data_IF_166828197459
#
_entry.id   IF_166828197459
#
_cell.length_a   1.000
_cell.length_b   1.000
_cell.length_c   1.000
_cell.angle_alpha   90.00
_cell.angle_beta   90.00
_cell.angle_gamma   90.00
#
_symmetry.space_group_name_H-M   'P 1'
#
loop_
_entity.id
_entity.type
_entity.pdbx_description
1 polymer ?
#
# COMPACT_ATOMS: atom_id res chain seq x y z
N UNK A 1 -21.66 22.51 -24.48
CA UNK A 1 -21.51 22.63 -26.07
C UNK A 1 -20.90 23.29 -26.71
N UNK A 2 -21.27 24.66 -27.13
CA UNK A 2 -20.64 25.68 -28.25
C UNK A 2 -19.96 26.20 -27.78
N UNK A 3 -19.45 26.45 -26.28
CA UNK A 3 -18.36 26.76 -25.44
C UNK A 3 -16.79 26.20 -25.96
N UNK A 4 -16.65 24.71 -26.02
CA UNK A 4 -15.64 23.78 -26.32
C UNK A 4 -15.61 23.58 -27.85
N UNK A 5 -16.48 23.73 -28.53
CA UNK A 5 -16.25 23.39 -30.23
C UNK A 5 -16.18 24.44 -30.40
N UNK A 6 -16.21 25.90 -30.41
CA UNK A 6 -15.89 27.02 -30.99
C UNK A 6 -14.17 27.44 -30.79
N UNK A 7 -13.46 26.36 -29.69
CA UNK A 7 -11.94 25.83 -29.50
C UNK A 7 -11.73 25.06 -30.40
N UNK A 8 -12.38 23.67 -31.53
CA UNK A 8 -11.56 23.49 -31.81
C UNK A 8 -10.66 23.43 -33.38
N UNK A 9 -11.32 24.35 -33.74
CA UNK A 9 -10.58 25.09 -34.92
C UNK A 9 -8.96 25.59 -34.39
N UNK A 10 -8.96 26.10 -33.01
CA UNK A 10 -7.41 26.21 -32.98
C UNK A 10 -6.48 24.98 -32.12
N UNK A 11 -6.89 24.20 -32.14
CA UNK A 11 -5.97 23.33 -31.61
C UNK A 11 -5.14 22.98 -32.76
N UNK A 12 -3.48 22.38 -32.60
CA UNK A 12 -2.79 22.13 -33.28
C UNK A 12 -2.30 20.65 -32.90
N UNK A 13 -2.14 20.31 -31.84
CA UNK A 13 -1.40 19.19 -31.13
C UNK A 13 -2.87 18.52 -30.01
N UNK A 14 -2.16 17.00 -30.43
CA UNK A 14 -3.31 16.38 -29.52
C UNK A 14 -3.29 16.35 -27.93
N UNK A 15 -2.28 16.86 -27.51
CA UNK A 15 -2.16 17.56 -25.72
C UNK A 15 -2.99 18.97 -25.55
N UNK A 16 -3.24 19.61 -26.68
CA UNK A 16 -3.94 20.86 -26.57
C UNK A 16 -5.80 20.21 -26.53
N UNK A 17 -5.81 19.30 -27.46
CA UNK A 17 -7.38 18.25 -26.99
C UNK A 17 -7.56 17.78 -26.14
N UNK A 18 -5.96 16.96 -25.57
CA UNK A 18 -6.85 16.98 -24.21
C UNK A 18 -6.96 17.55 -22.83
N UNK A 19 -6.24 19.02 -22.91
CA UNK A 19 -7.39 19.82 -22.27
C UNK A 19 -7.92 20.17 -22.42
N UNK A 20 -8.80 20.35 -23.71
CA UNK A 20 -10.32 20.68 -23.85
C UNK A 20 -11.23 19.60 -23.39
N UNK A 21 -10.84 18.37 -23.63
CA UNK A 21 -11.73 17.12 -22.56
C UNK A 21 -11.93 17.07 -21.71
N UNK A 22 -10.51 17.28 -20.91
CA UNK A 22 -10.49 17.52 -19.41
C UNK A 22 -11.45 18.66 -18.61
N UNK A 23 -11.03 19.76 -19.42
CA UNK A 23 -11.99 20.77 -19.12
C UNK A 23 -13.60 21.02 -19.56
N UNK A 24 -13.84 20.38 -20.47
CA UNK A 24 -15.32 20.12 -20.91
C UNK A 24 -15.94 18.95 -20.29
N UNK A 25 -14.98 17.94 -19.67
CA UNK A 25 -15.26 16.78 -18.15
C UNK A 25 -15.65 17.72 -17.03
N UNK A 26 -14.51 18.67 -16.82
CA UNK A 26 -14.84 19.07 -15.53
C UNK A 26 -15.77 19.64 -15.49
N UNK A 27 -16.54 20.06 -16.31
CA UNK A 27 -18.09 20.98 -16.10
C UNK A 27 -19.23 20.43 -15.45
N UNK A 28 -19.16 19.08 -15.71
CA UNK A 28 -19.49 17.86 -14.96
C UNK A 28 -19.69 18.09 -13.66
N UNK A 29 -18.66 18.65 -12.64
CA UNK A 29 -18.83 18.79 -11.31
C UNK A 29 -18.73 17.58 -10.68
N UNK A 30 -18.19 16.30 -10.64
CA UNK A 30 -18.57 14.84 -10.70
C UNK A 30 -17.17 14.70 -10.85
N UNK A 31 -16.64 13.18 -9.70
CA UNK A 31 -15.58 12.56 -9.97
C UNK A 31 -15.75 11.30 -10.55
N UNK A 32 -14.73 10.68 -12.03
CA UNK A 32 -14.40 10.39 -11.88
C UNK A 32 -14.64 10.02 -13.97
N UNK A 33 -14.62 11.50 -14.23
CA UNK A 33 -15.09 12.41 -15.58
C UNK A 33 -13.12 11.77 -16.17
N UNK A 34 -12.47 11.11 -16.55
CA UNK A 34 -11.08 10.94 -16.70
C UNK A 34 -11.03 10.72 -18.45
N UNK A 35 -9.94 11.18 -18.79
CA UNK A 35 -8.96 11.02 -20.56
C UNK A 35 -7.82 10.33 -19.81
N UNK A 36 -7.72 9.38 -20.91
CA UNK A 36 -6.55 8.39 -20.92
C UNK A 36 -5.94 7.99 -22.21
N UNK A 37 -4.73 7.13 -22.44
CA UNK A 37 -4.62 7.16 -23.53
C UNK A 37 -4.73 7.86 -25.02
N UNK A 38 -4.54 7.71 -26.47
CA UNK A 38 -4.57 8.64 -27.38
C UNK A 38 -2.90 9.12 -28.32
N UNK A 39 -3.36 9.04 -29.00
CA UNK A 39 -1.91 9.27 -30.56
C UNK A 39 -1.23 10.42 -29.82
N UNK A 40 -0.46 10.26 -28.88
CA UNK A 40 0.21 10.84 -28.77
C UNK A 40 1.69 10.42 -29.14
N UNK A 41 2.85 11.78 -29.55
CA UNK A 41 4.14 11.85 -30.27
C UNK A 41 4.24 11.00 -29.25
N UNK A 42 5.52 9.76 -28.85
CA UNK A 42 6.23 8.95 -27.77
C UNK A 42 7.54 9.78 -28.37
N UNK A 43 8.26 10.10 -27.17
CA UNK A 43 9.97 10.50 -27.70
C UNK A 43 10.59 8.95 -27.26
N UNK A 44 11.59 8.92 -27.50
CA UNK A 44 12.44 7.76 -26.85
C UNK A 44 12.56 7.59 -25.64
N UNK A 45 11.63 6.65 -25.12
CA UNK A 45 12.28 5.84 -23.66
C UNK A 45 13.79 5.76 -22.81
N UNK A 46 14.03 6.55 -21.83
CA UNK A 46 15.38 5.79 -21.62
C UNK A 46 15.11 5.56 -20.44
N UNK A 47 14.75 4.07 -19.77
CA UNK A 47 14.56 3.64 -18.49
C UNK A 47 15.46 3.69 -17.88
N UNK A 48 15.37 3.87 -16.63
CA UNK A 48 16.85 4.46 -15.57
C UNK A 48 16.47 2.83 -15.03
N UNK A 49 17.61 2.26 -14.71
CA UNK A 49 17.90 1.30 -13.69
C UNK A 49 18.02 1.65 -12.32
N UNK A 50 17.23 0.85 -11.29
CA UNK A 50 16.94 0.83 -10.19
C UNK A 50 17.94 -0.03 -9.07
N UNK A 51 18.59 0.06 -8.06
CA UNK A 51 19.08 -0.38 -6.91
C UNK A 51 18.59 -0.81 -6.09
N UNK A 52 17.11 -0.33 -5.69
CA UNK A 52 16.26 -0.93 -4.64
C UNK A 52 17.18 -0.18 -3.07
N UNK A 53 17.86 0.58 -3.27
CA UNK A 53 18.53 1.43 -2.01
C UNK A 53 18.67 2.75 -1.98
N UNK A 54 18.93 3.43 -1.26
CA UNK A 54 19.22 4.63 -0.48
C UNK A 54 20.64 4.88 -0.86
N UNK A 55 21.59 5.70 -1.62
CA UNK A 55 22.66 5.86 -1.39
C UNK A 55 22.76 7.40 -1.40
N UNK A 56 24.64 7.73 -0.89
CA UNK A 56 24.29 8.82 -0.32
C UNK A 56 26.02 9.20 -0.78
N UNK A 57 26.43 10.52 -1.23
CA UNK A 57 28.28 10.06 -1.44
C UNK A 57 28.74 10.28 -0.52
N UNK A 58 29.92 10.20 -0.29
CA UNK A 58 31.01 9.46 0.96
C UNK A 58 32.19 9.95 0.28
N UNK A 59 32.92 11.43 0.46
CA UNK A 59 34.06 11.37 0.72
C UNK A 59 35.30 10.96 1.27
N UNK A 60 35.10 10.66 2.10
CA UNK A 60 35.80 9.16 2.84
C UNK A 60 36.04 7.94 2.10
N UNK A 61 35.20 7.36 1.23
CA UNK A 61 35.41 6.46 0.35
C UNK A 61 35.59 6.96 -0.78
N UNK A 62 35.24 8.18 -1.44
CA UNK A 62 35.24 8.24 -2.59
C UNK A 62 34.23 7.59 -4.00
N UNK A 63 32.88 7.47 -3.17
CA UNK A 63 31.57 6.79 -3.41
C UNK A 63 30.62 7.20 -2.99
N UNK A 64 29.55 6.15 -3.32
CA UNK A 64 28.34 6.34 -2.71
C UNK A 64 27.86 5.12 -1.60
N UNK A 65 27.94 5.65 -0.56
CA UNK A 65 27.84 4.72 0.58
C UNK A 65 26.56 3.71 0.11
N UNK A 66 25.99 2.81 0.60
CA UNK A 66 24.83 2.62 0.73
C UNK A 66 24.29 2.57 2.20
N UNK A 67 23.38 3.57 2.07
CA UNK A 67 22.82 3.87 3.20
C UNK A 67 21.42 3.24 4.06
N UNK A 68 20.99 2.68 3.08
CA UNK A 68 19.46 1.56 3.28
C UNK A 68 19.33 0.44 1.81
N UNK A 69 19.70 -0.85 2.10
CA UNK A 69 18.89 -1.78 1.65
C UNK A 69 17.49 -2.19 1.25
N UNK A 70 17.19 -2.17 0.55
CA UNK A 70 15.02 -1.88 0.81
C UNK A 70 15.20 -3.50 0.87
N UNK A 71 13.98 -4.24 1.43
CA UNK A 71 13.60 -5.78 1.23
C UNK A 71 12.26 -5.62 0.84
N UNK A 72 11.85 -6.44 -0.18
CA UNK A 72 10.47 -6.77 -1.03
C UNK A 72 10.30 -8.65 -0.53
N UNK A 73 10.15 -8.68 -1.46
CA UNK A 73 9.53 -10.02 -1.51
C UNK A 73 10.87 -10.95 -2.03
N UNK A 74 11.52 -11.25 -1.29
CA UNK A 74 12.96 -12.25 -1.64
C UNK A 74 12.72 -13.30 -2.58
N UNK A 75 11.95 -14.09 -2.61
CA UNK A 75 11.39 -14.99 -3.60
C UNK A 75 11.24 -14.29 -4.93
N UNK A 76 10.94 -13.12 -5.35
CA UNK A 76 10.72 -12.59 -6.60
C UNK A 76 11.48 -11.35 -6.50
N UNK A 77 12.69 -11.42 -7.94
CA UNK A 77 13.65 -10.73 -7.72
C UNK A 77 13.60 -9.38 -8.56
N UNK A 78 11.99 -9.69 -9.38
CA UNK A 78 11.76 -7.87 -9.80
C UNK A 78 11.13 -7.00 -8.63
N UNK A 79 10.90 -7.60 -7.37
CA UNK A 79 9.89 -6.57 -6.45
C UNK A 79 11.13 -7.14 -4.88
N UNK A 80 12.19 -7.27 -5.09
CA UNK A 80 13.12 -7.46 -3.99
C UNK A 80 14.59 -6.39 -4.38
N UNK A 81 15.72 -6.05 -3.93
CA UNK A 81 16.71 -5.49 -3.78
C UNK A 81 17.61 -5.82 -4.99
N UNK A 82 18.23 -5.55 -5.77
CA UNK A 82 19.63 -6.61 -7.09
C UNK A 82 20.80 -6.30 -5.95
N UNK A 83 20.79 -5.61 -4.98
CA UNK A 83 21.84 -5.55 -4.03
C UNK A 83 21.32 -6.72 -3.02
N UNK A 84 20.26 -7.35 -2.46
CA UNK A 84 19.69 -7.97 -1.89
C UNK A 84 19.67 -9.75 -1.96
N UNK A 85 19.58 -9.77 -3.14
CA UNK A 85 19.79 -10.90 -4.11
C UNK A 85 20.96 -12.07 -3.38
N UNK A 86 20.67 -13.25 -2.80
CA UNK A 86 21.75 -14.52 -2.40
C UNK A 86 23.01 -14.43 -3.04
N UNK A 87 24.52 -14.30 -2.95
CA UNK A 87 25.20 -14.47 -3.16
C UNK A 87 26.05 -13.17 -3.73
N UNK A 88 25.29 -12.03 -3.39
CA UNK A 88 26.20 -10.79 -4.24
C UNK A 88 26.86 -10.52 -2.71
N UNK A 89 26.54 -10.24 -1.51
CA UNK A 89 27.41 -10.32 -0.31
C UNK A 89 27.37 -8.47 -0.04
N UNK A 90 26.18 -7.87 -0.24
CA UNK A 90 26.59 -6.34 -0.37
C UNK A 90 25.87 -5.97 0.79
N UNK A 91 26.55 -5.12 1.61
CA UNK A 91 26.31 -5.00 3.06
C UNK A 91 25.84 -3.23 2.83
N UNK A 92 25.19 -2.93 4.03
CA UNK A 92 24.85 -1.50 4.18
C UNK A 92 26.14 -1.09 4.85
N UNK A 93 26.39 0.76 4.75
CA UNK A 93 27.84 1.37 5.07
C UNK A 93 28.65 0.64 4.24
N UNK A 94 28.98 -0.33 2.80
CA UNK A 94 30.11 -0.42 1.68
C UNK A 94 29.41 0.95 0.97
N UNK A 95 30.45 1.18 0.21
CA UNK A 95 30.85 2.02 -0.95
C UNK A 95 30.72 1.63 -2.37
N UNK A 96 29.26 2.37 -3.29
CA UNK A 96 29.47 1.59 -4.90
C UNK A 96 30.31 2.76 -5.30
N UNK A 97 31.72 2.23 -5.70
CA UNK A 97 32.48 2.98 -6.55
C UNK A 97 32.70 3.49 -7.83
N UNK A 98 32.16 2.44 -8.82
CA UNK A 98 31.99 2.45 -10.00
C UNK A 98 31.18 1.75 -10.61
N UNK A 99 30.24 2.01 -11.35
CA UNK A 99 29.37 0.97 -12.52
C UNK A 99 29.55 0.66 -13.50
N UNK A 100 29.63 -0.17 -13.96
CA UNK A 100 30.10 -0.72 -15.41
C UNK A 100 31.42 -0.23 -15.64
N UNK A 101 32.42 -0.73 -14.65
CA UNK A 101 33.86 0.13 -14.91
C UNK A 101 34.17 1.22 -15.07
N UNK A 102 32.99 2.43 -15.04
CA UNK A 102 32.87 3.86 -15.06
C UNK A 102 32.75 3.95 -13.18
N UNK A 103 34.12 4.86 -13.26
CA UNK A 103 33.88 5.13 -11.51
C UNK A 103 32.91 6.68 -11.01
N UNK A 104 32.55 6.58 -10.26
CA UNK A 104 31.72 7.19 -9.39
C UNK A 104 32.01 9.03 -9.22
N UNK A 105 31.36 9.72 -9.26
CA UNK A 105 31.72 10.89 -8.48
C UNK A 105 30.59 11.94 -8.30
N UNK A 106 30.80 13.19 -7.43
CA UNK A 106 29.58 13.91 -7.23
C UNK A 106 29.00 14.52 -8.83
N UNK A 107 30.12 14.33 -9.45
CA UNK A 107 29.02 15.26 -11.28
C UNK A 107 28.64 13.64 -12.10
N UNK A 108 28.88 12.56 -11.26
CA UNK A 108 29.18 11.04 -12.47
C UNK A 108 28.21 10.20 -10.96
N UNK A 109 27.29 10.66 -10.71
CA UNK A 109 26.12 9.92 -9.87
C UNK A 109 25.61 8.64 -10.47
N UNK A 110 24.99 7.47 -9.55
CA UNK A 110 24.96 5.85 -10.03
C UNK A 110 23.85 6.28 -10.77
N UNK A 111 22.70 7.32 -10.77
CA UNK A 111 21.59 7.44 -11.39
C UNK A 111 21.89 7.64 -12.78
N UNK A 112 23.05 8.59 -13.20
CA UNK A 112 23.50 9.35 -14.86
C UNK A 112 23.93 7.96 -15.31
N UNK A 113 24.62 6.58 -14.28
CA UNK A 113 25.43 5.83 -14.75
C UNK A 113 24.34 4.40 -15.46
N UNK A 114 23.21 4.45 -14.43
CA UNK A 114 22.18 3.44 -14.55
C UNK A 114 20.88 4.10 -15.64
N UNK A 115 21.33 4.83 -16.75
CA UNK A 115 20.36 5.07 -18.12
C UNK A 115 20.60 3.87 -18.38
N UNK A 116 19.34 3.79 -18.77
CA UNK A 116 19.15 2.50 -20.00
C UNK A 116 19.37 1.14 -19.52
N UNK A 117 20.07 0.92 -17.93
CA UNK A 117 20.33 -0.25 -17.68
C UNK A 117 19.54 -0.97 -17.07
N UNK A 118 18.17 -0.72 -16.99
CA UNK A 118 16.79 -1.39 -16.52
C UNK A 118 16.84 -2.41 -17.14
N UNK A 119 16.15 -3.58 -16.52
CA UNK A 119 16.50 -5.04 -16.36
C UNK A 119 17.69 -5.81 -17.52
N UNK A 120 18.91 -4.75 -17.19
CA UNK A 120 19.91 -5.32 -17.44
C UNK A 120 21.48 -5.71 -16.34
N UNK A 121 22.09 -6.66 -17.06
CA UNK A 121 23.35 -7.50 -16.10
C UNK A 121 23.95 -5.70 -16.29
N UNK A 122 24.46 -5.10 -14.94
CA UNK A 122 25.33 -4.09 -14.45
C UNK A 122 26.43 -4.78 -13.85
N UNK A 123 27.72 -3.86 -13.96
CA UNK A 123 29.06 -4.52 -12.77
C UNK A 123 28.88 -3.20 -11.85
N UNK A 124 28.71 -3.26 -10.12
CA UNK A 124 28.97 -3.14 -9.77
C UNK A 124 30.63 -2.91 -8.51
N UNK A 125 31.34 -1.87 -8.65
CA UNK A 125 32.32 -1.95 -7.74
C UNK A 125 32.14 -1.51 -6.77
N UNK A 126 32.12 -2.37 -5.58
CA UNK A 126 31.85 -2.10 -3.89
C UNK A 126 33.19 -1.86 -3.35
N UNK A 127 33.10 -1.09 -2.53
CA UNK A 127 34.56 -1.08 -1.57
C UNK A 127 34.28 -0.73 -0.02
N UNK A 128 35.02 -1.62 0.30
CA UNK A 128 34.81 -2.17 1.79
C UNK A 128 35.17 -1.12 2.75
N UNK A 129 35.27 -1.51 4.26
CA UNK A 129 35.66 -0.15 4.96
C UNK A 129 37.21 -0.57 4.92
N UNK A 130 37.82 -1.65 4.82
CA UNK A 130 39.35 -1.64 4.80
C UNK A 130 39.90 -1.17 3.24
N UNK A 131 39.15 -0.71 2.41
CA UNK A 131 39.15 -0.09 1.01
C UNK A 131 39.63 -1.21 -0.37
N UNK A 132 39.04 -2.55 0.04
CA UNK A 132 39.25 -3.78 -0.46
C UNK A 132 38.08 -3.63 -1.46
N UNK A 133 38.19 -3.52 -3.20
CA UNK A 133 37.76 -3.61 -3.97
C UNK A 133 37.08 -4.83 -4.49
N UNK A 134 35.73 -5.14 -4.83
CA UNK A 134 35.03 -6.70 -5.34
C UNK A 134 33.98 -5.79 -6.21
N UNK A 135 34.07 -6.60 -6.98
CA UNK A 135 32.85 -6.42 -8.46
C UNK A 135 31.81 -7.36 -8.76
N UNK A 136 30.31 -6.99 -8.16
CA UNK A 136 29.05 -7.62 -8.10
C UNK A 136 28.27 -7.43 -9.84
N UNK A 137 27.60 -8.15 -10.09
CA UNK A 137 26.97 -8.20 -11.23
C UNK A 137 25.26 -8.17 -10.73
N UNK A 138 24.66 -7.05 -10.81
CA UNK A 138 23.39 -6.85 -10.16
C UNK A 138 22.38 -7.00 -11.76
N UNK A 139 21.43 -6.75 -11.58
CA UNK A 139 20.27 -6.39 -12.45
C UNK A 139 19.29 -5.25 -12.07
N UNK A 140 19.19 -4.19 -12.47
CA UNK A 140 18.26 -3.40 -11.84
C UNK A 140 17.32 -3.45 -12.12
N UNK A 141 16.44 -3.02 -11.05
CA UNK A 141 14.70 -3.14 -11.58
C UNK A 141 14.27 -1.81 -12.24
N UNK A 142 13.21 -1.94 -12.90
CA UNK A 142 12.40 -1.42 -13.86
C UNK A 142 11.80 -0.03 -12.97
N UNK A 143 11.60 -0.07 -11.90
CA UNK A 143 10.80 0.29 -10.62
C UNK A 143 11.03 -0.29 -9.31
N UNK A 144 10.93 0.67 -8.47
CA UNK A 144 11.01 0.65 -6.92
C UNK A 144 9.89 0.97 -6.03
N UNK A 145 8.81 1.14 -7.35
CA UNK A 145 7.51 1.57 -6.60
C UNK A 145 6.60 -0.12 -5.56
N UNK A 146 7.10 -0.99 -5.65
CA UNK A 146 6.23 -2.33 -5.16
C UNK A 146 7.13 -2.77 -4.13
N UNK A 147 8.65 -2.18 -4.30
CA UNK A 147 10.10 -2.56 -3.46
C UNK A 147 9.37 -1.56 -2.17
N UNK A 148 9.44 -0.45 -2.60
CA UNK A 148 9.33 0.43 -1.45
C UNK A 148 7.90 0.75 -0.80
N UNK A 149 7.03 -0.06 -1.69
CA UNK A 149 5.55 0.06 -1.00
C UNK A 149 5.87 -1.81 0.52
N UNK A 150 6.09 -2.75 -0.22
CA UNK A 150 6.46 -3.72 0.61
C UNK A 150 7.48 -3.38 1.79
N UNK A 151 8.35 -2.56 1.57
CA UNK A 151 9.05 -2.56 2.65
C UNK A 151 8.74 -1.12 3.92
N UNK A 152 7.70 -0.06 2.90
CA UNK A 152 7.17 0.83 3.64
C UNK A 152 5.81 -0.23 4.91
N UNK A 153 4.98 -1.18 4.30
CA UNK A 153 3.85 -1.97 5.24
C UNK A 153 5.00 -3.08 5.85
N UNK A 154 5.83 -3.70 6.27
CA UNK A 154 6.50 -4.07 6.97
C UNK A 154 7.84 -3.40 7.95
N UNK A 155 7.73 -2.26 7.54
CA UNK A 155 7.97 -1.25 8.38
C UNK A 155 6.86 -1.26 9.68
N UNK A 156 5.63 -0.60 8.79
CA UNK A 156 4.61 -0.02 10.57
C UNK A 156 4.34 -1.49 10.71
N UNK A 157 4.23 -2.77 10.12
CA UNK A 157 4.05 -4.36 10.71
C UNK A 157 4.75 -4.36 11.50
N UNK A 158 6.32 -4.00 11.62
CA UNK A 158 7.31 -4.51 12.71
C UNK A 158 7.21 -3.43 13.97
N UNK A 159 6.56 -2.00 14.12
CA UNK A 159 7.00 -0.74 14.45
C UNK A 159 5.55 -1.80 15.30
N UNK A 160 4.57 -1.82 14.86
CA UNK A 160 3.00 -2.05 15.63
C UNK A 160 3.37 -3.08 16.36
N UNK A 161 4.04 -4.20 16.07
CA UNK A 161 4.30 -5.72 16.58
C UNK A 161 5.23 -5.27 18.12
N UNK A 162 6.06 -4.37 17.65
CA UNK A 162 7.08 -4.13 18.80
C UNK A 162 6.22 -3.11 19.86
N UNK A 163 5.33 -2.16 19.11
CA UNK A 163 4.91 -1.70 20.79
C UNK A 163 3.81 -2.51 20.81
N UNK A 164 3.04 -3.47 20.38
CA UNK A 164 2.33 -3.83 20.84
C UNK A 164 2.65 -5.43 21.59
N UNK A 165 3.80 -5.45 21.49
CA UNK A 165 4.71 -7.05 21.67
C UNK A 165 4.10 -8.04 21.50
N UNK A 166 3.62 -8.04 19.93
CA UNK A 166 3.30 -8.99 19.01
C UNK A 166 1.69 -9.17 19.56
N UNK A 167 0.92 -7.96 20.16
CA UNK A 167 -0.47 -8.49 20.31
C UNK A 167 -1.44 -8.08 19.60
N UNK A 168 -0.84 -7.00 19.13
CA UNK A 168 -1.49 -6.61 17.73
C UNK A 168 -1.42 -6.69 16.18
N UNK A 169 -2.57 -7.00 15.32
CA UNK A 169 -1.56 -7.19 13.81
C UNK A 169 -1.78 -5.75 13.32
N UNK A 170 -1.24 -6.24 11.83
CA UNK A 170 -1.15 -4.92 11.05
C UNK A 170 -1.50 -5.31 9.44
N UNK A 171 -2.49 -4.65 8.59
CA UNK A 171 -2.11 -5.13 7.30
C UNK A 171 -2.52 -3.62 6.16
N UNK A 172 -2.11 -3.52 5.41
CA UNK A 172 -2.03 -2.05 4.41
C UNK A 172 -3.00 -2.93 3.14
N UNK A 173 -3.97 -2.18 2.91
CA UNK A 173 -4.72 -2.22 1.57
C UNK A 173 -4.70 -0.90 0.31
N UNK A 174 -3.55 -1.27 -0.56
CA UNK A 174 -2.81 0.02 -1.66
C UNK A 174 -4.11 0.47 -2.73
N UNK A 175 -5.33 -0.70 -2.61
CA UNK A 175 -6.22 -0.07 -3.75
C UNK A 175 -7.62 -1.66 -3.52
N UNK A 176 -8.44 -1.36 -4.27
CA UNK A 176 -9.57 -1.99 -3.82
C UNK A 176 -9.19 -3.12 -5.21
N UNK A 177 -8.67 -3.86 -5.76
CA UNK A 177 -8.42 -4.10 -7.22
C UNK A 177 -7.84 -5.37 -6.70
N UNK A 178 -7.52 -6.27 -8.11
CA UNK A 178 -6.92 -7.52 -7.68
C UNK A 178 -5.45 -7.48 -6.67
N UNK A 179 -4.81 -6.04 -6.79
CA UNK A 179 -3.40 -6.07 -6.09
C UNK A 179 -3.67 -6.09 -4.34
N UNK A 180 -4.95 -5.41 -4.55
CA UNK A 180 -5.40 -4.84 -2.67
C UNK A 180 -5.82 -6.06 -2.54
N UNK A 181 -6.68 -6.61 -2.85
CA UNK A 181 -7.37 -8.23 -3.00
C UNK A 181 -6.11 -9.00 -2.28
N UNK A 182 -5.14 -9.28 -3.21
CA UNK A 182 -4.04 -10.04 -3.11
C UNK A 182 -2.93 -9.76 -1.75
N UNK A 183 -3.05 -8.65 -1.54
CA UNK A 183 -2.61 -7.75 -0.04
C UNK A 183 -3.19 -7.82 1.08
N UNK A 184 -4.56 -7.56 1.13
CA UNK A 184 -4.80 -8.09 2.00
C UNK A 184 -5.61 -9.13 2.38
N UNK A 185 -5.25 -10.35 1.55
CA UNK A 185 -4.80 -11.82 2.41
C UNK A 185 -3.97 -12.37 2.63
N UNK A 186 -2.82 -11.33 2.03
CA UNK A 186 -1.40 -11.93 2.10
C UNK A 186 -0.97 -11.28 3.89
N UNK A 187 -1.58 -10.35 4.32
CA UNK A 187 -1.40 -10.00 5.65
C UNK A 187 -2.27 -10.27 6.34
N UNK A 188 -3.63 -10.53 6.04
CA UNK A 188 -4.67 -10.88 6.78
C UNK A 188 -4.68 -11.73 7.78
N UNK A 189 -4.26 -13.44 6.63
CA UNK A 189 -4.01 -14.95 7.21
C UNK A 189 -2.72 -14.66 8.18
N UNK A 190 -2.00 -13.84 7.97
CA UNK A 190 -1.09 -13.61 9.39
C UNK A 190 -0.65 -13.26 10.69
N UNK A 191 -2.25 -12.25 10.35
CA UNK A 191 -2.45 -10.89 11.58
C UNK A 191 -3.88 -10.83 12.25
N UNK A 192 -4.77 -11.79 11.79
CA UNK A 192 -6.08 -11.96 12.15
C UNK A 192 -6.36 -12.36 13.40
N UNK A 193 -5.63 -13.30 13.64
CA UNK A 193 -5.58 -14.01 14.91
C UNK A 193 -5.12 -13.27 16.27
N UNK A 194 -4.35 -11.71 16.07
CA UNK A 194 -3.92 -11.34 16.94
C UNK A 194 -4.90 -10.76 18.12
N UNK A 195 -4.48 -10.24 19.34
CA UNK A 195 -5.42 -9.80 20.20
C UNK A 195 -6.23 -8.41 19.52
N UNK A 196 -5.97 -7.87 18.42
CA UNK A 196 -6.41 -7.13 17.93
C UNK A 196 -5.95 -6.41 16.38
N UNK A 197 -6.78 -5.77 15.36
CA UNK A 197 -6.10 -5.61 14.32
C UNK A 197 -6.15 -4.40 13.55
N UNK A 198 -5.49 -3.47 12.98
CA UNK A 198 -4.93 -2.32 12.51
C UNK A 198 -5.46 -2.44 11.26
N UNK A 199 -5.88 -2.09 10.20
CA UNK A 199 -6.18 -2.43 8.79
C UNK A 199 -6.04 -0.57 8.81
N UNK A 200 -5.20 -0.78 7.64
CA UNK A 200 -4.57 0.64 7.00
C UNK A 200 -5.27 0.47 5.64
N UNK A 201 -5.79 1.85 5.41
CA UNK A 201 -6.29 2.28 3.85
C UNK A 201 -6.15 3.27 3.47
N UNK A 202 -5.01 3.87 4.13
CA UNK A 202 -4.33 4.99 3.78
C UNK A 202 -3.98 5.22 2.24
N UNK A 203 -3.86 5.87 1.25
CA UNK A 203 -3.31 5.98 0.03
C UNK A 203 -4.12 4.80 -0.45
N UNK A 204 -5.38 4.48 -0.53
CA UNK A 204 -6.21 3.04 -1.67
C UNK A 204 -6.89 4.20 -2.57
N UNK A 205 -6.49 3.31 -3.75
CA UNK A 205 -6.55 4.05 -4.71
C UNK A 205 -7.94 3.57 -5.77
N UNK A 206 -9.05 2.98 -4.87
CA UNK A 206 -10.04 2.40 -5.18
C UNK A 206 -9.95 1.10 -6.09
N UNK A 207 -11.38 1.07 -6.71
CA UNK A 207 -11.65 -1.01 -7.33
C UNK A 207 -12.83 -1.05 -7.24
N UNK A 208 -12.76 -1.84 -6.31
CA UNK A 208 -14.33 -3.14 -6.13
C UNK A 208 -14.50 -3.94 -5.39
N UNK A 209 -13.42 -4.46 -4.21
CA UNK A 209 -13.62 -5.56 -3.69
C UNK A 209 -13.20 -5.41 -2.40
N UNK A 210 -14.19 -4.08 -2.30
CA UNK A 210 -14.27 -3.64 -0.46
C UNK A 210 -15.44 -4.40 0.32
N UNK A 211 -16.55 -5.11 -1.04
CA UNK A 211 -17.63 -5.76 0.25
C UNK A 211 -16.85 -6.94 0.57
N UNK A 212 -15.91 -7.32 0.16
CA UNK A 212 -15.33 -9.12 0.21
C UNK A 212 -14.68 -8.77 1.38
N UNK A 213 -14.07 -7.22 1.52
CA UNK A 213 -13.03 -7.21 2.65
C UNK A 213 -13.63 -6.73 4.13
N UNK A 214 -14.60 -6.31 3.53
CA UNK A 214 -15.88 -5.62 4.80
C UNK A 214 -16.14 -7.03 5.44
N UNK A 215 -16.74 -8.28 4.38
CA UNK A 215 -17.46 -8.95 4.64
C UNK A 215 -16.80 -10.29 5.92
N UNK A 216 -14.97 -10.09 5.58
CA UNK A 216 -13.90 -10.88 6.33
C UNK A 216 -14.28 -10.43 7.65
N UNK A 217 -13.86 -8.96 7.81
CA UNK A 217 -13.62 -7.89 8.78
C UNK A 217 -14.92 -8.01 9.76
N UNK A 218 -16.02 -8.32 9.12
CA UNK A 218 -17.44 -8.42 10.07
C UNK A 218 -17.45 -9.63 10.51
N UNK A 219 -16.89 -10.58 10.38
CA UNK A 219 -17.07 -11.87 11.01
C UNK A 219 -16.77 -12.14 12.26
N UNK A 220 -17.62 -11.96 13.25
CA UNK A 220 -17.63 -12.41 14.66
C UNK A 220 -17.13 -13.73 15.20
N UNK A 221 -15.99 -13.92 15.83
CA UNK A 221 -15.54 -15.09 16.46
C UNK A 221 -16.60 -15.39 17.41
N UNK A 222 -17.10 -16.50 17.55
CA UNK A 222 -18.10 -16.95 18.32
C UNK A 222 -18.21 -18.39 19.13
N UNK A 223 -17.06 -19.03 18.44
CA UNK A 223 -16.31 -20.77 18.94
C UNK A 223 -15.17 -20.58 18.31
N UNK A 224 -14.54 -21.98 18.99
CA UNK A 224 -13.65 -22.90 18.68
C UNK A 224 -13.85 -24.06 18.41
N UNK A 225 -12.78 -24.47 17.40
CA UNK A 225 -13.02 -26.03 17.01
C UNK A 225 -11.69 -27.00 17.74
N UNK A 226 -11.70 -27.18 19.10
CA UNK A 226 -9.99 -27.84 19.82
C UNK A 226 -9.96 -29.25 19.26
N UNK A 227 -9.15 -29.25 18.02
CA UNK A 227 -8.62 -30.26 17.75
C UNK A 227 -8.02 -30.97 18.96
N UNK A 228 -7.82 -32.45 18.75
CA UNK A 228 -7.34 -33.78 19.66
C UNK A 228 -5.68 -32.90 19.60
N UNK A 229 -4.96 -33.08 18.75
CA UNK A 229 -3.67 -32.74 18.86
C UNK A 229 -3.74 -30.81 17.49
N UNK A 230 -2.80 -30.11 18.30
CA UNK A 230 -2.84 -28.58 17.61
C UNK A 230 -3.21 -27.35 18.46
N UNK A 231 -3.67 -26.07 18.29
CA UNK A 231 -4.31 -24.97 18.26
C UNK A 231 -5.27 -25.05 18.37
N UNK A 232 -6.91 -24.62 19.37
CA UNK A 232 -7.71 -24.14 18.64
C UNK A 232 -8.01 -23.31 17.56
N UNK A 233 -8.75 -23.73 16.93
CA UNK A 233 -9.13 -22.78 15.48
C UNK A 233 -10.68 -22.51 15.86
N UNK A 234 -10.53 -21.00 15.56
CA UNK A 234 -11.92 -20.10 15.62
C UNK A 234 -12.78 -20.27 14.63
N UNK A 235 -14.08 -19.65 15.23
CA UNK A 235 -15.13 -20.10 14.40
C UNK A 235 -16.01 -19.09 14.06
N UNK A 236 -16.61 -18.02 12.95
CA UNK A 236 -15.98 -19.17 11.59
C UNK A 236 -14.39 -18.86 11.98
N UNK A 237 -13.78 -19.64 10.83
CA UNK A 237 -12.67 -19.80 10.45
C UNK A 237 -11.84 -18.29 9.95
N UNK A 238 -10.97 -17.55 10.35
CA UNK A 238 -10.48 -16.52 9.68
C UNK A 238 -11.34 -15.02 10.65
N UNK A 239 -11.90 -15.42 11.21
CA UNK A 239 -12.65 -14.32 12.05
C UNK A 239 -11.78 -13.92 13.24
N UNK A 240 -11.60 -11.98 12.90
CA UNK A 240 -10.65 -11.31 14.19
C UNK A 240 -10.48 -11.75 15.41
N UNK A 241 -9.89 -11.83 15.99
CA UNK A 241 -9.42 -12.00 17.73
C UNK A 241 -9.62 -10.98 18.09
N UNK A 242 -10.32 -9.89 18.18
CA UNK A 242 -10.93 -8.68 18.90
C UNK A 242 -11.26 -7.51 17.99
N UNK A 243 -10.73 -6.16 18.64
CA UNK A 243 -11.21 -4.93 18.74
C UNK A 243 -10.23 -4.80 16.99
N UNK A 244 -11.08 -4.08 15.83
CA UNK A 244 -9.94 -3.31 15.09
C UNK A 244 -10.19 -1.83 15.09
N UNK A 245 -9.49 -1.64 14.72
CA UNK A 245 -8.88 -0.03 14.34
C UNK A 245 -8.43 0.06 12.76
N UNK A 246 -9.55 1.13 11.78
CA UNK A 246 -9.04 1.69 10.50
C UNK A 246 -8.12 3.00 10.79
N UNK A 247 -7.23 2.83 9.50
CA UNK A 247 -6.34 4.00 9.30
C UNK A 247 -7.40 4.86 7.88
N UNK A 248 -7.21 6.03 7.48
CA UNK A 248 -7.35 6.61 6.55
C UNK A 248 -7.21 7.94 6.18
N UNK A 249 -6.87 8.36 4.76
CA UNK A 249 -6.61 9.93 4.48
C UNK A 249 -7.08 10.65 3.27
N UNK A 250 -7.26 11.46 3.13
CA UNK A 250 -7.10 12.39 1.83
C UNK A 250 -6.97 11.74 0.43
N UNK A 251 -6.08 10.66 0.40
CA UNK A 251 -5.61 9.57 -0.85
C UNK A 251 -6.22 8.45 -1.31
N UNK A 252 -6.81 8.08 0.10
CA UNK A 252 -7.66 7.22 -0.18
C UNK A 252 -9.22 7.49 -0.92
N UNK A 253 -9.52 6.99 -1.58
CA UNK A 253 -11.04 7.10 -2.52
C UNK A 253 -11.26 6.32 -3.17
N UNK A 254 -12.66 6.51 -4.08
CA UNK A 254 -13.20 5.84 -4.91
C UNK A 254 -14.07 4.44 -3.50
N UNK A 255 -14.02 3.09 -4.04
CA UNK A 255 -13.73 2.19 -3.35
C UNK A 255 -13.17 2.44 -2.00
N UNK A 256 -12.75 3.10 -1.70
CA UNK A 256 -11.42 3.03 0.21
C UNK A 256 -12.58 4.09 0.27
N UNK A 257 -13.02 5.20 -0.44
CA UNK A 257 -14.46 5.96 0.19
C UNK A 257 -15.52 4.92 0.55
N UNK A 258 -15.85 4.20 0.15
CA UNK A 258 -16.99 2.84 0.48
C UNK A 258 -16.36 2.51 1.49
N UNK A 259 -15.27 1.90 1.22
CA UNK A 259 -14.85 0.81 2.45
C UNK A 259 -14.95 2.13 3.63
N UNK A 260 -14.31 2.92 3.60
CA UNK A 260 -14.13 4.24 5.19
C UNK A 260 -15.79 4.13 5.49
N UNK A 261 -16.61 4.58 4.51
CA UNK A 261 -18.02 4.77 5.01
C UNK A 261 -18.53 3.57 5.86
N UNK A 262 -18.30 2.09 5.14
CA UNK A 262 -19.18 0.94 5.10
C UNK A 262 -18.52 0.52 6.51
N UNK A 263 -16.99 0.86 6.45
CA UNK A 263 -16.16 0.03 7.96
C UNK A 263 -16.74 0.66 9.17
N UNK A 264 -17.64 2.02 9.38
CA UNK A 264 -18.51 3.41 10.37
C UNK A 264 -19.83 2.73 10.35
N UNK A 265 -20.25 2.27 9.11
CA UNK A 265 -21.88 2.54 9.09
C UNK A 265 -21.97 0.86 9.63
N UNK A 266 -20.85 -0.52 9.50
CA UNK A 266 -20.92 -1.96 10.39
C UNK A 266 -20.62 -1.95 11.92
N UNK A 267 -19.90 -0.71 12.39
CA UNK A 267 -19.16 -0.37 13.84
C UNK A 267 -18.55 -1.50 13.58
N UNK A 268 -17.80 -1.59 12.78
CA UNK A 268 -16.36 -2.49 13.02
C UNK A 268 -15.33 -1.95 13.72
N UNK A 269 -14.86 -1.00 14.25
CA UNK A 269 -14.32 -0.01 15.14
C UNK A 269 -14.03 1.22 14.64
N UNK A 270 -13.16 2.14 15.42
CA UNK A 270 -12.77 3.42 14.96
C UNK A 270 -12.16 4.06 13.45
N UNK A 271 -12.32 4.78 13.08
CA UNK A 271 -11.64 4.88 11.63
C UNK A 271 -10.80 6.14 12.50
N UNK A 272 -9.69 5.95 11.51
CA UNK A 272 -8.85 7.38 12.22
C UNK A 272 -7.84 8.18 11.19
N UNK A 273 -7.92 9.20 11.03
CA UNK A 273 -7.09 10.23 9.80
C UNK A 273 -7.91 11.07 9.58
N UNK A 274 -7.66 11.32 7.77
CA UNK A 274 -8.35 12.27 7.45
C UNK A 274 -9.71 12.34 6.35
N UNK A 275 -10.29 12.70 6.59
CA UNK A 275 -11.33 12.94 5.27
C UNK A 275 -10.76 12.27 3.85
N UNK A 276 -11.82 10.96 3.36
CA UNK A 276 -11.33 10.44 2.40
C UNK A 276 -11.63 11.24 1.00
N UNK A 277 -11.06 11.18 -0.23
CA UNK A 277 -11.14 11.47 -1.66
C UNK A 277 -12.52 12.21 -1.95
N UNK A 278 -13.56 11.30 -1.60
CA UNK A 278 -14.81 11.97 -1.83
C UNK A 278 -15.47 11.69 -3.12
N UNK A 279 -14.91 10.39 -3.85
CA UNK A 279 -15.70 10.43 -4.90
C UNK A 279 -15.80 9.39 -5.36
N UNK A 280 -17.68 8.96 -5.91
CA UNK A 280 -17.81 7.87 -5.81
C UNK A 280 -18.89 7.23 -6.78
N UNK A 281 -18.78 8.10 -7.69
CA UNK A 281 -19.74 7.77 -9.06
C UNK A 281 -19.00 6.94 -9.82
N UNK A 282 -19.25 5.37 -9.68
CA UNK A 282 -18.43 4.62 -10.86
C UNK A 282 -18.75 4.70 -12.25
N UNK A 283 -17.35 4.16 -13.04
CA UNK A 283 -17.10 3.70 -14.59
C UNK A 283 -17.59 2.13 -14.83
N UNK A 284 -17.71 2.84 -16.16
CA UNK A 284 -17.85 1.55 -17.11
C UNK A 284 -17.19 1.79 -18.79
N UNK A 285 -16.14 2.34 -18.75
CA UNK A 285 -15.49 2.69 -19.70
C UNK A 285 -15.80 1.40 -20.93
N UNK A 286 -16.22 1.61 -22.14
CA UNK A 286 -16.66 0.53 -23.39
C UNK A 286 -16.39 1.10 -24.60
N UNK A 287 -16.13 2.67 -24.32
CA UNK A 287 -16.19 3.15 -25.91
C UNK A 287 -14.51 3.83 -26.36
N UNK A 288 -13.86 3.89 -27.34
CA UNK A 288 -12.76 4.46 -27.71
C UNK A 288 -12.70 5.61 -28.69
N UNK A 289 -12.20 6.74 -28.86
CA UNK A 289 -12.04 7.60 -29.22
C UNK A 289 -11.26 7.08 -30.69
N UNK A 290 -11.34 7.81 -31.54
CA UNK A 290 -10.78 7.28 -32.78
C UNK A 290 -9.15 7.26 -33.01
N UNK A 291 -8.38 8.08 -32.21
CA UNK A 291 -7.06 7.67 -31.79
C UNK A 291 -6.90 7.18 -30.42
N UNK A 292 -7.91 5.97 -30.10
CA UNK A 292 -7.85 4.89 -28.98
C UNK A 292 -7.55 5.27 -27.57
N UNK A 293 -8.65 6.93 -27.82
CA UNK A 293 -8.52 7.64 -26.36
C UNK A 293 -9.48 6.82 -25.32
N UNK A 294 -9.23 6.72 -24.12
CA UNK A 294 -10.37 6.24 -23.27
C UNK A 294 -11.27 7.31 -22.76
N UNK A 295 -11.89 7.66 -22.90
CA UNK A 295 -12.78 8.39 -21.62
C UNK A 295 -13.63 7.83 -20.97
N UNK A 296 -13.90 8.24 -19.62
CA UNK A 296 -14.61 7.47 -18.79
C UNK A 296 -16.20 8.42 -18.47
N UNK A 297 -17.37 8.36 -18.43
CA UNK A 297 -18.58 9.04 -17.74
C UNK A 297 -18.59 8.11 -16.48
N UNK A 298 -18.94 9.27 -15.82
CA UNK A 298 -19.21 8.73 -13.89
C UNK A 298 -21.11 8.48 -14.52
N UNK A 299 -20.92 6.97 -14.24
CA UNK A 299 -22.61 6.35 -14.78
C UNK A 299 -23.16 5.93 -13.37
N UNK A 300 -22.23 5.12 -12.58
CA UNK A 300 -23.11 4.36 -11.42
C UNK A 300 -22.73 5.21 -9.73
N UNK A 301 -23.38 6.23 -9.46
CA UNK A 301 -24.13 7.25 -8.63
C UNK A 301 -23.73 5.80 -6.82
N UNK A 302 -23.11 5.73 -6.29
CA UNK A 302 -23.43 5.23 -5.06
C UNK A 302 -24.32 5.96 -4.30
N UNK A 303 -25.21 5.59 -3.60
CA UNK A 303 -26.31 6.32 -2.70
C UNK A 303 -25.93 4.82 -1.46
N UNK A 304 -25.88 5.61 -0.21
CA UNK A 304 -26.08 5.06 1.26
C UNK A 304 -27.35 5.31 2.55
N UNK A 305 -27.37 4.30 2.53
CA UNK A 305 -28.41 4.33 3.56
C UNK A 305 -29.28 5.23 4.64
N UNK A 306 -27.86 5.90 5.07
CA UNK A 306 -27.59 6.81 6.03
C UNK A 306 -27.44 7.96 5.60
N UNK A 307 -26.28 8.19 4.16
CA UNK A 307 -26.19 9.26 3.92
C UNK A 307 -26.01 9.85 2.66
N UNK A 308 -27.48 8.94 2.27
CA UNK A 308 -27.67 9.03 0.87
C UNK A 308 -26.24 9.33 -0.23
N UNK A 309 -26.53 10.12 -1.30
CA UNK A 309 -25.44 10.24 -2.42
C UNK A 309 -24.48 11.52 -1.59
N UNK A 310 -24.47 11.97 -0.21
CA UNK A 310 -23.57 13.08 0.31
C UNK A 310 -22.06 12.39 0.49
N UNK A 311 -21.78 11.30 0.03
CA UNK A 311 -19.96 11.18 0.11
C UNK A 311 -19.50 11.31 -1.03
N UNK A 312 -20.25 11.25 -2.27
CA UNK A 312 -19.87 12.21 -3.66
C UNK A 312 -19.60 13.54 -3.21
N UNK A 313 -18.24 14.03 -4.01
CA UNK A 313 -18.01 15.39 -3.85
C UNK A 313 -17.71 15.84 -2.19
N UNK A 314 -17.27 14.78 -1.29
CA UNK A 314 -17.27 15.60 0.18
C UNK A 314 -16.28 13.90 1.05
N UNK A 315 -16.25 12.77 0.86
CA UNK A 315 -15.59 11.82 0.96
C UNK A 315 -16.67 11.37 2.02
N UNK A 316 -15.66 10.33 3.51
CA UNK A 316 -15.84 9.78 4.98
C UNK A 316 -15.26 10.59 5.85
N UNK A 317 -15.75 11.02 6.63
CA UNK A 317 -14.95 11.82 8.12
C UNK A 317 -14.65 10.76 9.02
N UNK A 318 -13.37 10.46 9.42
CA UNK A 318 -13.14 9.90 10.32
C UNK A 318 -13.67 9.74 11.68
N UNK A 319 -13.74 8.78 12.42
CA UNK A 319 -14.31 9.37 14.02
C UNK A 319 -13.31 9.63 14.54
N UNK A 320 -12.05 9.92 14.07
CA UNK A 320 -10.95 10.69 14.92
C UNK A 320 -9.91 11.22 13.70
N UNK A 321 -10.35 13.16 13.41
CA UNK A 321 -9.79 13.61 12.42
C UNK A 321 -8.20 13.87 12.95
N UNK A 322 -7.33 13.05 12.49
CA UNK A 322 -6.00 13.52 12.56
C UNK A 322 -5.09 13.41 11.62
N UNK A 323 -4.22 14.67 11.07
CA UNK A 323 -3.27 15.48 10.03
C UNK A 323 -1.77 14.99 10.32
N UNK A 324 -1.22 14.67 9.34
CA UNK A 324 0.55 14.11 9.58
C UNK A 324 1.13 15.39 8.73
N UNK A 325 1.46 16.51 9.76
CA UNK A 325 1.69 17.99 9.20
C UNK A 325 3.44 17.39 9.11
N UNK A 326 3.73 18.56 8.19
CA UNK A 326 4.79 18.77 7.42
C UNK A 326 6.24 18.36 8.51
N UNK A 327 5.97 19.28 9.87
CA UNK A 327 7.23 19.20 11.00
C UNK A 327 7.08 17.29 11.99
N UNK A 328 5.67 16.59 11.13
CA UNK A 328 5.82 14.95 11.57
C UNK A 328 6.69 14.39 10.83
N UNK A 329 6.16 14.40 9.73
CA UNK A 329 7.35 13.62 7.97
C UNK A 329 9.27 14.04 8.57
N UNK A 330 9.40 15.40 8.92
CA UNK A 330 10.64 15.63 9.37
C UNK A 330 11.50 15.28 10.25
N UNK A 331 10.07 14.44 11.34
CA UNK A 331 10.64 13.79 12.91
C UNK A 331 10.40 12.59 12.85
N UNK A 332 9.89 11.99 11.55
CA UNK A 332 9.49 10.52 11.50
C UNK A 332 8.34 9.98 12.45
N UNK A 333 7.82 11.37 12.17
CA UNK A 333 6.35 10.24 13.27
C UNK A 333 5.16 10.31 12.22
N UNK A 334 4.57 9.51 12.66
CA UNK A 334 3.02 8.92 12.18
C UNK A 334 2.15 9.62 13.39
N UNK A 335 1.24 10.82 13.60
CA UNK A 335 0.29 10.66 14.59
C UNK A 335 -0.91 9.90 14.31
N UNK A 336 -1.26 9.61 12.92
CA UNK A 336 -2.61 8.78 12.87
C UNK A 336 -2.45 7.40 13.28
N UNK A 337 -0.99 6.73 12.93
CA UNK A 337 -1.03 5.37 13.45
C UNK A 337 -0.67 5.37 15.06
N UNK A 338 0.03 6.04 15.60
CA UNK A 338 0.03 6.65 16.97
C UNK A 338 -1.03 6.95 17.26
N UNK A 339 -2.07 7.27 17.11
CA UNK A 339 -3.47 7.32 17.90
C UNK A 339 -4.37 6.35 17.50
N UNK A 340 -4.02 5.90 16.64
CA UNK A 340 -4.60 4.07 16.36
C UNK A 340 -4.45 3.10 17.34
N UNK A 341 -2.88 2.89 17.60
CA UNK A 341 -2.23 2.34 18.61
C UNK A 341 -2.68 2.80 20.19
N UNK A 342 -3.08 3.82 20.59
CA UNK A 342 -3.41 4.32 21.95
C UNK A 342 -4.76 4.01 21.68
N UNK A 343 -5.82 4.30 20.80
CA UNK A 343 -7.23 3.78 20.64
C UNK A 343 -7.29 1.86 21.10
N UNK A 344 -6.32 0.97 20.34
CA UNK A 344 -6.13 0.11 20.11
C UNK A 344 -6.04 -0.55 21.98
N UNK A 345 -5.02 -0.07 22.68
CA UNK A 345 -4.43 -0.18 23.73
C UNK A 345 -6.09 -0.16 24.62
N UNK A 346 -6.50 0.92 24.81
CA UNK A 346 -7.64 1.45 25.35
C UNK A 346 -8.95 0.29 25.29
N UNK A 347 -9.16 -0.02 24.01
CA UNK A 347 -10.15 -1.26 23.03
C UNK A 347 -9.46 -2.55 23.96
N UNK A 348 -8.43 -2.76 24.08
CA UNK A 348 -7.74 -3.73 24.48
C UNK A 348 -7.66 -4.31 26.36
N UNK A 349 -8.00 -3.36 27.03
CA UNK A 349 -8.00 -3.03 28.20
C UNK A 349 -9.10 -3.72 29.40
N UNK A 350 -10.67 -2.93 28.19
CA UNK A 350 -11.71 -3.94 27.92
C UNK A 350 -12.42 -5.31 27.62
N UNK A 351 -11.19 -5.67 26.85
CA UNK A 351 -11.42 -6.73 26.09
C UNK A 351 -10.87 -8.11 26.66
N UNK A 352 -12.02 -8.63 26.69
CA UNK A 352 -11.50 -10.14 27.27
C UNK A 352 -11.50 -11.21 26.31
N UNK A 353 -10.83 -11.64 25.63
CA UNK A 353 -10.72 -12.93 24.45
C UNK A 353 -11.27 -13.81 25.43
N UNK A 354 -12.00 -14.27 24.60
CA UNK A 354 -13.07 -15.15 24.88
C UNK A 354 -12.22 -16.95 24.12
N UNK A 355 -11.65 -17.47 25.07
CA UNK A 355 -10.82 -18.57 24.53
C UNK A 355 -11.60 -19.69 25.78
N UNK A 356 -11.47 -20.79 24.64
CA UNK A 356 -11.97 -22.19 25.59
C UNK A 356 -11.41 -22.66 26.80
N UNK A 357 -11.71 -22.83 27.98
CA UNK A 357 -11.45 -23.27 28.67
C UNK A 357 -11.70 -25.15 28.92
N UNK A 358 -9.98 -25.10 28.70
CA UNK A 358 -10.12 -26.91 28.62
C UNK A 358 -10.39 -27.33 29.52
N UNK A 359 -10.54 -27.06 30.81
CA UNK A 359 -10.03 -27.81 32.34
C UNK A 359 -12.18 -28.16 32.36
N UNK A 360 -12.67 -26.98 31.61
CA UNK A 360 -14.17 -27.40 31.96
C UNK A 360 -15.15 -28.31 30.97
N UNK A 361 -14.45 -28.58 30.25
CA UNK A 361 -14.23 -30.10 28.98
C UNK A 361 -15.11 -31.23 29.62
N UNK A 362 -16.51 -31.68 29.48
CA UNK A 362 -16.85 -32.33 29.73
C UNK A 362 -15.72 -34.11 29.74
N UNK A 363 -15.89 -34.60 30.53
CA UNK A 363 -15.48 -36.49 30.62
C UNK A 363 -16.14 -36.92 31.02
N UNK A 364 -16.66 -38.04 30.31
CA UNK A 364 -17.05 -38.99 30.32
C UNK A 364 -16.36 -39.97 30.40
N UNK A 365 -15.58 -40.04 31.41
CA UNK A 365 -14.94 -41.42 31.39
C UNK A 365 -15.64 -42.80 31.69
N UNK A 366 -15.00 -44.06 30.83
CA UNK A 366 -16.16 -45.14 31.10
C UNK A 366 -15.88 -45.74 32.51
N UNK A 367 -16.66 -46.37 33.07
CA UNK A 367 -16.84 -46.69 34.37
C UNK A 367 -15.50 -48.03 34.73
N UNK A 368 -14.70 -47.52 35.95
CA UNK A 368 -13.48 -48.39 35.74
C UNK A 368 -14.10 -50.12 36.03
N UNK A 369 -13.48 -50.67 35.33
CA UNK A 369 -13.56 -52.38 35.25
C UNK A 369 -13.50 -52.72 36.62
N UNK A 370 -14.33 -53.64 37.24
CA UNK A 370 -14.33 -54.35 38.41
C UNK A 370 -12.81 -55.35 38.63
#
# INVERSE_FOLDING_TARGET
FDRYAALLPRLRTRGELSDLIWEMQGELGTSHAYESGGDYREPRQYQLGFLGADLRWDDGCQGYRIERIYRGDSWNRDVDSPLAEPGQNVAEGECIVAIGGKRLSRDVPPERLLVNSSQRMVSLTLRDKKRHERTVLVKPLASEAALRYRAWVEANRRLVHERTRESVGYLHIPDMGPWGFSEFHRGYLSEFDRKGLIVDVRYNRGGHVSPLLLEKLARKRVGYDVPRYGAPVPYPPESVGGPIVALTNQFAGSDGDIFSHCFKLYKLGPLVGKRTWGGVIGIDPYHHLVDGTVTTQPEFSFWFVDAGWGVENYGTDPDYDVDIAPQDYHKGKDPQLELALELMDRALKNYVADRPDLSTRPSLPLPSLP
#
